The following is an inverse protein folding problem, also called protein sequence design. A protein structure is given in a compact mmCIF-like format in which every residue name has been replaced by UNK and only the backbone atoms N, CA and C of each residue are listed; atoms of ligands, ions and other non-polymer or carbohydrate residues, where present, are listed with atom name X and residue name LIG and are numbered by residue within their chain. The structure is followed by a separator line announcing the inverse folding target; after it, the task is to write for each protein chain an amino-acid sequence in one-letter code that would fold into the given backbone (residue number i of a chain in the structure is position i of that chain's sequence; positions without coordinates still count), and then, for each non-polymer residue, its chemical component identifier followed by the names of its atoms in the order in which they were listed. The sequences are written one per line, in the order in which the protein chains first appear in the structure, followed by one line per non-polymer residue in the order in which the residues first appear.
data_IF_946973341488
#
_entry.id   IF_946973341488
#
_cell.length_a   1.000
_cell.length_b   1.000
_cell.length_c   1.000
_cell.angle_alpha   90.00
_cell.angle_beta   90.00
_cell.angle_gamma   90.00
#
_symmetry.space_group_name_H-M   'P 1'
#
loop_
_entity.id
_entity.type
_entity.pdbx_description
1 polymer ?
#
# COMPACT_ATOMS: atom_id res chain seq x y z
N UNK A 1 25.94 7.72 6.51
CA UNK A 1 24.27 8.31 6.39
C UNK A 1 23.83 7.23 5.26
N UNK A 2 22.00 6.47 6.18
CA UNK A 2 21.28 6.06 5.85
C UNK A 2 21.16 7.11 4.20
N UNK A 3 21.30 6.89 3.20
CA UNK A 3 20.53 7.29 2.17
C UNK A 3 19.15 6.76 2.20
N UNK A 4 18.04 6.99 2.64
CA UNK A 4 17.11 7.17 2.31
C UNK A 4 16.28 6.74 0.42
N UNK A 5 16.12 5.88 -0.22
CA UNK A 5 15.82 5.85 -1.34
C UNK A 5 14.99 6.81 -1.47
N UNK A 6 14.74 7.39 -2.63
CA UNK A 6 13.74 8.50 -2.77
C UNK A 6 12.39 8.02 -2.96
N UNK A 7 11.75 8.77 -2.13
CA UNK A 7 10.34 8.27 -1.71
C UNK A 7 9.47 8.32 -3.47
N UNK A 8 9.31 7.01 -3.70
CA UNK A 8 8.64 6.93 -5.18
C UNK A 8 6.97 7.38 -5.23
N UNK A 9 6.80 8.16 -5.89
CA UNK A 9 5.27 8.26 -5.69
C UNK A 9 4.86 7.64 -7.25
N UNK A 10 3.29 7.31 -7.01
CA UNK A 10 2.64 6.30 -7.87
C UNK A 10 1.27 7.43 -8.54
N UNK A 11 0.91 8.04 -9.84
CA UNK A 11 -0.05 8.93 -9.72
C UNK A 11 -0.88 8.11 -10.05
N UNK A 12 -1.85 8.63 -9.36
CA UNK A 12 -3.52 7.54 -8.92
C UNK A 12 -4.62 8.12 -10.50
N UNK A 13 -5.02 7.25 -11.07
CA UNK A 13 -6.03 7.85 -12.72
C UNK A 13 -7.00 8.69 -12.61
N UNK A 14 -7.28 9.52 -10.81
CA UNK A 14 -8.49 10.20 -10.14
C UNK A 14 -8.29 11.00 -9.12
N UNK A 15 -8.61 11.90 -8.56
CA UNK A 15 -8.55 12.33 -7.27
C UNK A 15 -8.85 11.55 -6.47
N UNK A 16 -8.08 10.65 -5.25
CA UNK A 16 -8.47 9.89 -4.20
C UNK A 16 -8.53 10.83 -3.25
N UNK A 17 -9.26 10.50 -1.95
CA UNK A 17 -9.04 11.68 -0.61
C UNK A 17 -7.98 10.31 0.03
N UNK A 18 -7.72 11.32 0.32
CA UNK A 18 -5.86 11.40 1.19
C UNK A 18 -6.31 10.38 2.86
N UNK A 19 -5.71 9.11 2.57
CA UNK A 19 -5.72 8.02 3.34
C UNK A 19 -4.64 7.17 3.38
N UNK A 20 -4.88 6.22 4.84
CA UNK A 20 -3.98 4.97 4.54
C UNK A 20 -4.24 3.97 3.95
N UNK A 21 -3.48 3.76 2.69
CA UNK A 21 -3.92 2.62 2.12
C UNK A 21 -2.95 1.24 1.59
N UNK A 22 -3.48 -0.21 1.58
CA UNK A 22 -3.02 -1.47 1.08
C UNK A 22 -3.30 -0.96 -0.38
N UNK A 23 -2.22 -0.95 -1.11
CA UNK A 23 -2.08 -0.88 -3.06
C UNK A 23 -1.22 -1.83 -3.36
N UNK A 24 -1.78 -2.41 -4.81
CA UNK A 24 -1.57 -2.99 -5.45
C UNK A 24 -0.61 -2.55 -6.92
N UNK A 25 0.69 -2.60 -6.71
CA UNK A 25 1.48 -2.19 -7.93
C UNK A 25 2.08 -3.39 -8.84
N UNK A 26 1.72 -3.00 -10.20
CA UNK A 26 2.05 -3.82 -11.20
C UNK A 26 2.94 -3.21 -12.32
N UNK A 27 3.64 -3.29 -13.11
CA UNK A 27 4.29 -2.36 -13.97
C UNK A 27 4.56 -0.93 -13.56
N UNK A 28 5.06 -0.59 -12.73
CA UNK A 28 5.18 0.79 -11.96
C UNK A 28 3.66 1.68 -12.07
N UNK A 29 2.61 0.71 -12.11
CA UNK A 29 1.24 1.42 -12.16
C UNK A 29 0.20 0.63 -10.30
N UNK A 30 -0.15 1.73 -10.32
CA UNK A 30 -1.30 1.20 -9.04
C UNK A 30 -2.39 0.31 -9.65
N UNK A 31 -2.89 -0.44 -9.37
CA UNK A 31 -3.85 -1.07 -10.04
C UNK A 31 -4.50 -1.27 -8.95
N UNK A 32 -4.86 -1.50 -7.99
CA UNK A 32 -6.23 -1.36 -7.19
C UNK A 32 -5.55 -0.76 -5.52
N UNK A 33 -6.51 -0.20 -4.62
CA UNK A 33 -6.33 -0.06 -3.37
C UNK A 33 -7.08 -0.04 -2.54
N UNK A 34 -7.06 -0.39 -1.71
CA UNK A 34 -8.44 -0.49 0.11
C UNK A 34 -7.81 0.50 0.96
N UNK A 35 -8.77 1.36 1.70
CA UNK A 35 -8.26 2.19 2.81
C UNK A 35 -8.51 1.14 3.40
N UNK A 36 -7.55 1.70 4.52
CA UNK A 36 -7.22 0.41 6.08
C UNK A 36 -8.08 1.27 7.22
N UNK A 37 -9.06 1.52 6.74
CA UNK A 37 -10.35 1.96 7.70
C UNK A 37 -10.97 0.63 7.98
N UNK A 38 -11.14 0.51 9.30
CA UNK A 38 -11.47 -1.04 9.89
C UNK A 38 -13.33 -1.13 9.77
N UNK A 39 -13.63 -1.81 8.99
CA UNK A 39 -15.24 -2.23 9.18
C UNK A 39 -15.89 -2.57 10.52
N UNK A 40 -16.96 -1.62 11.00
CA UNK A 40 -17.62 -2.16 12.48
C UNK A 40 -17.75 -3.54 12.52
N UNK A 41 -17.02 -4.02 13.86
CA UNK A 41 -17.32 -5.31 14.04
C UNK A 41 -16.06 -6.16 13.41
N UNK A 42 -15.04 -5.90 12.63
CA UNK A 42 -14.22 -6.52 12.23
C UNK A 42 -12.55 -6.18 12.92
N UNK A 43 -12.06 -7.35 13.43
CA UNK A 43 -10.38 -7.16 14.05
C UNK A 43 -9.23 -6.91 12.50
N UNK A 44 -8.61 -5.63 12.83
CA UNK A 44 -7.87 -5.01 12.03
C UNK A 44 -6.83 -6.19 11.19
N UNK A 45 -6.65 -7.44 12.56
CA UNK A 45 -5.54 -8.64 11.66
C UNK A 45 -6.67 -8.82 10.56
N UNK A 46 -7.90 -9.16 10.56
CA UNK A 46 -8.49 -10.18 9.74
C UNK A 46 -8.34 -9.19 8.31
N UNK A 47 -9.45 -8.16 8.60
CA UNK A 47 -9.48 -6.96 7.47
C UNK A 47 -7.93 -6.79 6.65
N UNK A 48 -6.52 -6.82 7.22
CA UNK A 48 -5.40 -6.58 6.68
C UNK A 48 -5.63 -7.91 6.01
N UNK A 49 -5.41 -9.18 6.55
CA UNK A 49 -5.39 -10.27 5.75
C UNK A 49 -6.12 -10.65 4.21
N UNK A 50 -7.32 -10.15 4.45
CA UNK A 50 -8.48 -10.13 3.18
C UNK A 50 -7.74 -9.36 2.37
N UNK A 51 -7.95 -7.89 2.97
CA UNK A 51 -7.37 -7.11 1.76
C UNK A 51 -6.23 -7.31 1.10
N UNK A 52 -4.89 -7.58 1.69
CA UNK A 52 -3.92 -7.59 0.84
C UNK A 52 -3.95 -8.99 0.31
N UNK A 53 -4.82 -10.09 1.06
CA UNK A 53 -5.16 -11.26 -0.22
C UNK A 53 -5.88 -10.88 -1.26
N UNK A 54 -7.13 -10.43 -1.39
CA UNK A 54 -8.06 -9.63 -2.78
C UNK A 54 -6.11 -9.09 -3.41
N UNK A 55 -5.83 -8.36 -3.23
CA UNK A 55 -4.88 -7.18 -3.94
C UNK A 55 -3.83 -7.88 -4.19
N UNK A 56 -3.22 -8.78 -3.18
CA UNK A 56 -2.16 -9.93 -4.55
C UNK A 56 -2.37 -10.16 -5.29
N UNK A 57 -3.88 -10.36 -6.34
CA UNK A 57 -4.03 -11.14 -7.29
C UNK A 57 -3.50 -10.08 -8.58
N UNK A 58 -3.59 -8.50 -8.06
CA UNK A 58 -3.13 -7.43 -9.20
C UNK A 58 -1.99 -6.75 -9.44
N UNK A 59 -0.99 -7.37 -7.91
CA UNK A 59 0.19 -6.82 -7.52
C UNK A 59 1.35 -7.55 -6.74
N UNK A 60 1.83 -6.53 -6.62
CA UNK A 60 2.89 -6.54 -5.24
C UNK A 60 1.72 -5.50 -4.46
N UNK A 61 1.93 -6.33 -3.05
CA UNK A 61 0.96 -5.33 -2.08
C UNK A 61 1.57 -4.35 -1.50
N UNK A 62 1.84 -3.66 -1.32
CA UNK A 62 2.38 -2.33 -0.55
C UNK A 62 1.50 -1.93 0.15
N UNK A 63 1.92 -1.01 1.79
CA UNK A 63 1.09 -0.27 2.36
C UNK A 63 2.06 1.20 2.14
N UNK A 64 1.00 2.02 2.20
CA UNK A 64 0.96 3.55 2.20
C UNK A 64 0.16 4.46 2.57
N UNK A 65 -0.03 6.11 1.50
CA UNK A 65 -1.00 6.71 1.76
C UNK A 65 -1.44 7.53 0.70
N UNK A 66 -2.17 7.55 0.28
CA UNK A 66 -3.08 8.81 -0.46
C UNK A 66 -2.25 10.31 -0.15
N UNK A 67 -1.93 10.72 -0.79
CA UNK A 67 -1.03 12.21 -0.93
C UNK A 67 -1.10 13.14 -2.34
N UNK A 68 -1.47 14.24 -2.51
CA UNK A 68 -1.21 14.76 -3.50
C UNK A 68 -2.01 14.50 -4.81
N UNK A 69 -2.89 13.35 -4.56
CA UNK A 69 -3.53 12.27 -5.63
C UNK A 69 -2.44 11.15 -6.09
N UNK A 70 -1.36 10.86 -5.59
CA UNK A 70 -0.26 9.85 -5.62
C UNK A 70 -0.58 8.76 -4.18
N UNK A 71 0.00 7.57 -4.82
CA UNK A 71 -0.17 6.98 -3.97
C UNK A 71 1.79 7.00 -3.29
N UNK A 72 1.97 7.11 -1.95
CA UNK A 72 2.84 7.36 -1.10
C UNK A 72 3.33 5.78 -0.41
N UNK A 73 4.29 5.19 -1.08
CA UNK A 73 4.71 3.77 -0.11
C UNK A 73 5.21 4.28 0.97
N UNK A 74 4.99 3.51 2.05
CA UNK A 74 5.44 3.85 3.48
C UNK A 74 5.74 2.79 3.58
N UNK A 75 7.29 2.18 3.55
CA UNK A 75 7.98 0.78 3.96
C UNK A 75 7.86 0.79 5.23
N UNK A 76 6.64 -0.22 5.62
CA UNK A 76 6.32 -0.85 6.79
C UNK A 76 7.15 -2.12 6.87
N UNK A 77 8.76 -1.93 6.47
CA UNK A 77 9.83 -3.30 6.22
C UNK A 77 8.93 -4.41 7.15
N UNK A 78 8.38 -5.11 6.37
CA UNK A 78 8.46 -6.73 6.73
C UNK A 78 9.24 -7.52 5.59
N UNK A 79 10.31 -6.85 5.22
CA UNK A 79 11.70 -8.01 5.25
C UNK A 79 12.25 -8.66 5.68
N UNK A 80 12.12 -9.50 6.23
CA UNK A 80 12.87 -10.86 7.00
C UNK A 80 13.29 -11.59 6.07
N UNK A 81 13.85 -11.01 5.05
CA UNK A 81 14.83 -11.58 3.66
C UNK A 81 15.69 -11.24 3.21
N UNK A 82 16.39 -9.73 4.28
CA UNK A 82 17.75 -9.54 3.55
C UNK A 82 18.70 -10.42 4.82
N UNK A 83 18.40 -11.04 5.26
CA UNK A 83 19.56 -11.46 6.21
C UNK A 83 20.18 -12.80 5.01
N UNK A 84 20.88 -13.20 4.25
CA UNK A 84 21.73 -14.15 4.10
C UNK A 84 22.84 -13.09 3.31
#
# INVERSE_FOLDING_TARGET
MKIMPPVKYYPLPHPFPSGKVWAAIRDDVVTNMIYMELPEGMSYTVHRQRSRATLARNGVVWSGRVENHCFVPRFESTDHRLKK
#
